data_IF_369385302306
#
_entry.id   IF_369385302306
#
_cell.length_a   1.000
_cell.length_b   1.000
_cell.length_c   1.000
_cell.angle_alpha   90.00
_cell.angle_beta   90.00
_cell.angle_gamma   90.00
#
_symmetry.space_group_name_H-M   'P 1'
#
loop_
_entity.id
_entity.type
_entity.pdbx_description
1 polymer ?
#
# COMPACT_ATOMS: atom_id res chain seq x y z
N UNK A 1 8.44 0.62 19.75
CA UNK A 1 8.43 -0.25 18.57
C UNK A 1 8.00 0.59 18.00
N UNK A 2 9.20 1.37 16.91
CA UNK A 2 9.13 1.45 15.68
C UNK A 2 8.23 0.90 14.81
N UNK A 3 7.16 1.21 13.63
CA UNK A 3 7.02 0.65 13.05
C UNK A 3 7.53 0.20 11.80
N UNK A 4 8.77 -0.49 11.36
CA UNK A 4 9.72 -1.21 10.55
C UNK A 4 8.40 -1.67 9.43
N UNK A 5 7.95 -0.84 8.71
CA UNK A 5 7.29 -1.32 7.26
C UNK A 5 8.67 -1.67 6.69
N UNK A 6 7.93 -3.22 6.70
CA UNK A 6 9.09 -4.40 6.26
C UNK A 6 9.24 -4.33 4.67
N UNK A 7 10.46 -4.00 4.32
CA UNK A 7 11.04 -3.88 3.26
C UNK A 7 11.23 -5.21 2.62
N UNK A 8 9.31 -5.77 2.02
CA UNK A 8 9.22 -6.86 1.42
C UNK A 8 9.66 -7.57 0.67
N UNK A 9 11.64 -7.79 0.50
CA UNK A 9 11.98 -8.95 0.13
C UNK A 9 11.39 -10.30 0.20
N UNK A 10 9.73 -10.46 -0.03
CA UNK A 10 9.64 -12.15 0.03
C UNK A 10 9.07 -11.82 -1.86
N UNK A 11 9.84 -12.94 -1.53
CA UNK A 11 9.88 -13.94 -3.18
C UNK A 11 7.86 -14.30 -2.98
N UNK A 12 7.14 -13.66 -3.07
CA UNK A 12 6.04 -14.32 -2.61
C UNK A 12 5.39 -14.55 -4.21
N UNK A 13 5.44 -15.55 -4.63
CA UNK A 13 4.85 -16.47 -5.89
C UNK A 13 3.38 -16.54 -5.44
N UNK A 14 2.80 -15.23 -6.04
CA UNK A 14 1.66 -15.63 -5.82
C UNK A 14 0.89 -15.88 -7.19
N UNK A 15 0.34 -16.99 -6.92
CA UNK A 15 -0.14 -18.46 -7.98
C UNK A 15 -2.26 -17.45 -8.10
N UNK A 16 -2.15 -16.32 -8.27
CA UNK A 16 -3.71 -15.38 -8.47
C UNK A 16 -3.93 -16.08 -9.38
N UNK A 17 -5.51 -16.73 -9.70
CA UNK A 17 -6.14 -16.92 -11.13
C UNK A 17 -6.30 -15.39 -11.05
N UNK A 18 -6.68 -15.13 -12.61
CA UNK A 18 -6.93 -13.65 -12.61
C UNK A 18 -8.11 -13.13 -12.42
N UNK A 19 -8.58 -12.17 -11.74
CA UNK A 19 -9.66 -11.76 -11.40
C UNK A 19 -11.10 -11.68 -12.67
N UNK A 20 -12.04 -12.21 -12.20
CA UNK A 20 -12.87 -12.43 -13.48
C UNK A 20 -13.61 -11.33 -13.67
N UNK A 21 -13.41 -10.04 -12.63
CA UNK A 21 -13.70 -8.62 -13.16
C UNK A 21 -14.14 -8.14 -11.74
N UNK A 22 -14.61 -7.05 -11.46
CA UNK A 22 -14.68 -6.34 -10.42
C UNK A 22 -15.12 -6.81 -9.36
N UNK A 23 -14.91 -6.87 -7.58
CA UNK A 23 -15.05 -7.69 -6.21
C UNK A 23 -13.85 -7.61 -5.48
N UNK A 24 -13.99 -8.51 -4.53
CA UNK A 24 -13.06 -8.47 -3.28
C UNK A 24 -12.38 -9.92 -3.35
N UNK A 25 -10.96 -9.79 -3.40
CA UNK A 25 -10.27 -10.72 -3.07
C UNK A 25 -9.88 -10.85 -1.57
N UNK A 26 -9.89 -12.31 -1.18
CA UNK A 26 -9.57 -12.08 0.66
C UNK A 26 -8.30 -12.88 0.66
N UNK A 27 -7.65 -12.80 1.56
CA UNK A 27 -6.39 -13.65 1.83
C UNK A 27 -6.78 -14.36 3.09
N UNK A 28 -6.82 -15.84 3.23
CA UNK A 28 -7.09 -16.34 4.79
C UNK A 28 -6.28 -17.50 4.91
N UNK A 29 -5.45 -17.66 6.30
CA UNK A 29 -4.93 -18.82 6.73
C UNK A 29 -5.86 -20.44 6.65
N UNK A 30 -5.19 -21.07 6.27
CA UNK A 30 -5.39 -22.29 5.54
C UNK A 30 -6.11 -23.00 6.03
N UNK A 31 -7.62 -22.75 6.55
CA UNK A 31 -8.78 -24.03 6.66
C UNK A 31 -10.07 -23.18 6.42
N UNK A 32 -10.80 -24.00 5.25
CA UNK A 32 -12.41 -23.86 4.66
C UNK A 32 -12.33 -22.83 3.65
N UNK A 33 -13.49 -23.28 2.74
CA UNK A 33 -12.86 -22.28 1.18
C UNK A 33 -14.12 -21.04 1.19
N UNK A 34 -13.03 -19.95 0.55
CA UNK A 34 -14.25 -18.68 0.04
C UNK A 34 -14.76 -19.63 -1.86
N UNK A 35 -16.38 -19.80 -1.79
CA UNK A 35 -16.99 -20.60 -2.23
C UNK A 35 -16.33 -19.45 -3.60
N UNK A 36 -15.94 -19.31 -4.96
CA UNK A 36 -15.89 -18.40 -5.60
C UNK A 36 -15.43 -18.45 -6.70
N UNK A 37 -15.54 -17.75 -8.10
CA UNK A 37 -14.70 -18.25 -9.43
C UNK A 37 -13.79 -17.13 -9.18
N UNK A 38 -12.51 -18.23 -8.50
CA UNK A 38 -11.07 -17.57 -8.39
C UNK A 38 -10.31 -18.06 -7.20
N UNK A 39 -9.77 -18.87 -7.01
CA UNK A 39 -9.20 -19.50 -6.10
C UNK A 39 -7.58 -19.63 -6.20
N UNK A 40 -6.79 -18.85 -5.73
CA UNK A 40 -5.26 -18.81 -5.91
C UNK A 40 -4.57 -18.82 -4.19
N UNK A 41 -3.16 -18.91 -4.87
CA UNK A 41 -2.26 -18.85 -3.09
C UNK A 41 -1.18 -18.43 -2.74
N UNK A 42 -0.88 -17.62 -1.23
CA UNK A 42 0.16 -16.54 -1.45
C UNK A 42 1.63 -17.47 -0.27
N UNK A 43 2.06 -17.68 -0.61
CA UNK A 43 2.85 -18.65 0.46
C UNK A 43 1.75 -19.71 1.30
N UNK A 44 1.15 -19.73 2.29
CA UNK A 44 0.74 -20.57 2.82
C UNK A 44 -0.72 -20.53 3.08
N UNK A 45 -1.25 -19.42 2.48
CA UNK A 45 -2.62 -18.35 2.73
C UNK A 45 -3.23 -18.88 1.39
N UNK A 46 -4.80 -18.96 1.53
CA UNK A 46 -5.40 -18.93 0.13
C UNK A 46 -6.37 -17.83 0.00
N UNK A 47 -6.37 -17.51 -1.41
CA UNK A 47 -7.00 -16.29 -2.13
C UNK A 47 -8.33 -16.74 -2.51
N UNK A 48 -9.38 -16.07 -1.74
CA UNK A 48 -11.05 -16.23 -2.93
C UNK A 48 -11.04 -14.73 -3.35
N UNK A 49 -11.54 -15.27 -4.71
CA UNK A 49 -12.64 -14.36 -4.99
C UNK A 49 -13.89 -13.84 -4.78
N UNK A 50 -14.66 -12.92 -4.65
CA UNK A 50 -15.96 -12.97 -4.43
C UNK A 50 -16.69 -11.39 -5.25
N UNK A 51 -17.61 -11.68 -6.09
CA UNK A 51 -18.04 -10.62 -6.97
C UNK A 51 -19.09 -9.80 -5.95
N UNK A 52 -19.61 -8.67 -6.28
CA UNK A 52 -20.72 -7.70 -5.78
C UNK A 52 -19.98 -6.18 -4.96
N UNK A 53 -20.46 -5.78 -4.63
CA UNK A 53 -20.06 -4.58 -3.59
C UNK A 53 -19.37 -4.51 -2.83
N UNK A 54 -18.24 -4.24 -3.11
CA UNK A 54 -17.05 -4.81 -2.81
C UNK A 54 -16.46 -3.79 -1.50
N UNK A 55 -16.95 -2.31 -0.94
CA UNK A 55 -16.33 -1.80 0.03
C UNK A 55 -16.93 -2.10 0.88
N UNK A 56 -18.43 -1.98 0.73
CA UNK A 56 -18.99 -2.57 1.90
C UNK A 56 -18.81 -4.25 2.90
N UNK A 57 -18.33 -4.65 1.83
CA UNK A 57 -17.98 -6.30 2.45
C UNK A 57 -16.90 -6.42 2.87
N UNK A 58 -15.61 -5.36 2.16
CA UNK A 58 -14.51 -5.02 2.87
C UNK A 58 -14.22 -4.38 4.06
N UNK A 59 -15.57 -3.46 4.49
CA UNK A 59 -15.43 -2.73 5.70
C UNK A 59 -15.91 -3.64 6.53
N UNK A 60 -17.19 -4.40 6.76
CA UNK A 60 -17.63 -5.26 7.09
C UNK A 60 -16.45 -6.22 7.80
N UNK A 61 -15.58 -7.08 6.78
CA UNK A 61 -14.75 -7.97 6.85
C UNK A 61 -13.32 -7.39 8.22
N UNK A 62 -13.24 -6.02 7.96
CA UNK A 62 -11.96 -5.37 8.92
C UNK A 62 -13.27 -4.57 10.21
N UNK A 63 -13.92 -4.73 10.27
CA UNK A 63 -14.66 -4.51 11.50
C UNK A 63 -14.03 -5.93 13.05
N UNK A 64 -13.80 -5.13 13.75
CA UNK A 64 -12.49 -6.00 14.58
C UNK A 64 -14.07 -7.21 15.07
N UNK A 65 -13.37 -8.92 15.20
CA UNK A 65 -14.22 -9.59 15.48
C UNK A 65 -15.12 -10.28 14.33
N UNK A 66 -14.87 -9.36 13.23
CA UNK A 66 -15.65 -10.42 12.04
C UNK A 66 -14.81 -11.64 11.39
N UNK A 67 -13.62 -10.59 11.42
CA UNK A 67 -12.27 -12.30 10.86
C UNK A 67 -12.05 -12.85 12.20
N UNK A 68 -13.18 -13.68 12.33
CA UNK A 68 -12.25 -14.48 13.44
C UNK A 68 -11.25 -15.67 12.60
N UNK A 69 -9.82 -14.93 13.02
CA UNK A 69 -8.87 -15.88 13.07
C UNK A 69 -8.38 -16.34 11.48
N UNK A 70 -9.47 -15.96 10.44
CA UNK A 70 -9.61 -16.87 8.87
C UNK A 70 -9.06 -15.83 8.11
N UNK A 71 -9.56 -14.67 7.75
CA UNK A 71 -9.37 -13.74 7.11
C UNK A 71 -8.72 -12.52 7.76
N UNK A 72 -7.40 -12.84 6.82
CA UNK A 72 -5.76 -11.86 6.86
C UNK A 72 -5.84 -10.55 6.15
N UNK A 73 -6.74 -10.62 4.95
CA UNK A 73 -6.25 -9.42 4.56
C UNK A 73 -7.25 -9.47 3.30
N UNK A 74 -7.59 -8.36 2.91
CA UNK A 74 -9.13 -8.14 1.91
C UNK A 74 -8.14 -7.00 0.56
N UNK A 75 -8.16 -7.28 -0.62
CA UNK A 75 -8.46 -6.31 -1.37
C UNK A 75 -9.21 -6.28 -2.33
N UNK A 76 -9.64 -4.69 -2.43
CA UNK A 76 -10.61 -4.38 -2.96
C UNK A 76 -10.39 -4.19 -4.09
N UNK A 77 -11.11 -4.66 -5.39
CA UNK A 77 -10.51 -4.29 -6.82
C UNK A 77 -12.08 -3.50 -7.39
N UNK A 78 -12.12 -1.92 -7.29
CA UNK A 78 -13.10 -1.30 -8.10
C UNK A 78 -13.12 -1.43 -9.10
N UNK A 79 -14.75 -1.08 -10.07
CA UNK A 79 -14.95 -1.01 -11.55
C UNK A 79 -14.10 -1.05 -12.40
N UNK A 80 -13.30 0.14 -12.26
CA UNK A 80 -12.88 1.13 -13.54
C UNK A 80 -11.59 0.55 -13.57
N UNK A 81 -10.69 -0.13 -13.11
CA UNK A 81 -9.60 -0.69 -13.64
C UNK A 81 -9.30 -2.10 -13.82
N UNK A 82 -8.83 -2.17 -15.00
CA UNK A 82 -7.86 -3.51 -15.26
C UNK A 82 -6.94 -3.49 -13.95
N UNK A 83 -7.35 -3.90 -13.39
CA UNK A 83 -6.23 -4.64 -11.40
C UNK A 83 -5.46 -5.57 -11.97
N UNK A 84 -4.34 -5.19 -12.25
CA UNK A 84 -3.43 -6.79 -13.18
C UNK A 84 -3.28 -7.86 -11.56
N UNK A 85 -3.39 -9.01 -11.76
CA UNK A 85 -2.79 -9.90 -10.71
C UNK A 85 -1.78 -9.70 -9.77
N UNK A 86 -0.52 -9.21 -10.09
CA UNK A 86 0.43 -8.51 -9.53
C UNK A 86 0.32 -7.84 -8.56
N UNK A 87 -0.76 -6.81 -9.01
CA UNK A 87 -1.06 -5.43 -7.94
C UNK A 87 -1.70 -6.24 -6.73
N UNK A 88 -2.68 -7.31 -6.87
CA UNK A 88 -3.57 -7.97 -6.06
C UNK A 88 -2.84 -8.50 -5.23
N UNK A 89 -1.98 -9.49 -5.64
CA UNK A 89 -0.73 -10.58 -5.00
C UNK A 89 0.16 -9.35 -3.99
N UNK A 90 0.63 -8.22 -4.12
CA UNK A 90 1.45 -7.37 -3.24
C UNK A 90 0.48 -6.58 -2.59
N UNK A 91 -0.89 -6.45 -2.98
CA UNK A 91 -1.45 -5.93 -1.67
C UNK A 91 -2.10 -6.90 -0.77
N UNK A 92 -1.99 -8.39 -1.27
CA UNK A 92 -2.73 -9.30 0.01
C UNK A 92 -1.23 -9.08 0.24
N UNK A 93 -0.12 -9.66 0.54
CA UNK A 93 1.14 -9.78 0.73
C UNK A 93 1.79 -8.75 2.18
N UNK A 94 1.41 -7.86 1.30
CA UNK A 94 1.65 -6.81 2.58
C UNK A 94 0.29 -6.87 3.67
N UNK A 95 -0.80 -7.08 3.03
CA UNK A 95 -2.17 -6.80 4.09
C UNK A 95 -1.91 -8.13 5.37
N UNK A 96 -1.44 -9.45 4.72
CA UNK A 96 -0.58 -10.52 6.13
C UNK A 96 0.37 -10.23 6.41
N UNK A 97 1.37 -9.55 5.46
CA UNK A 97 2.48 -9.31 6.61
C UNK A 97 2.38 -7.92 7.95
N UNK A 98 1.49 -6.85 7.43
CA UNK A 98 0.65 -6.22 8.88
C UNK A 98 0.52 -7.16 9.81
N UNK A 99 -1.09 -8.06 9.55
CA UNK A 99 -1.81 -8.85 10.12
C UNK A 99 -0.41 -9.57 10.65
N UNK A 100 0.04 -10.14 10.49
CA UNK A 100 0.56 -10.98 11.33
C UNK A 100 2.20 -10.71 12.26
N UNK A 101 2.05 -8.82 12.05
CA UNK A 101 2.69 -7.78 12.73
C UNK A 101 1.77 -7.16 14.01
N UNK A 102 0.65 -7.30 13.76
CA UNK A 102 -0.51 -6.56 14.69
C UNK A 102 -0.49 -8.10 15.94
N UNK A 103 -0.53 -6.89 16.67
CA UNK A 103 -0.58 -7.90 18.38
C UNK A 103 -2.14 -7.99 18.56
N UNK A 104 -3.42 -7.14 17.69
CA UNK A 104 -4.71 -6.66 17.80
C UNK A 104 -4.98 -7.30 16.10
N UNK A 105 -5.39 -8.54 15.83
CA UNK A 105 -5.28 -9.00 14.72
C UNK A 105 -7.04 -8.62 14.08
N UNK A 106 -7.05 -7.99 13.30
CA UNK A 106 -8.11 -7.41 12.26
C UNK A 106 -7.68 -7.77 10.61
N UNK A 107 -8.65 -8.31 9.77
CA UNK A 107 -8.72 -8.15 8.44
C UNK A 107 -7.97 -6.84 7.79
N UNK A 108 -6.73 -6.46 7.30
CA UNK A 108 -6.75 -5.21 6.71
C UNK A 108 -7.06 -4.88 5.23
N UNK A 109 -7.97 -4.16 4.85
CA UNK A 109 -8.50 -3.74 3.48
C UNK A 109 -7.58 -2.86 2.42
N UNK A 110 -6.99 -3.11 1.47
CA UNK A 110 -6.17 -2.88 0.60
C UNK A 110 -6.77 -2.55 -0.46
N UNK A 111 -6.23 -1.90 -1.04
CA UNK A 111 -6.87 -1.52 -2.56
C UNK A 111 -5.32 -1.06 -3.26
N UNK A 112 -5.66 -1.64 -5.18
CA UNK A 112 -4.50 -1.48 -5.96
C UNK A 112 -4.81 0.46 -6.85
N UNK A 113 -6.30 0.79 -6.10
CA UNK A 113 -6.18 2.15 -6.64
C UNK A 113 -7.05 3.00 -5.05
N UNK A 114 -7.03 4.46 -5.32
CA UNK A 114 -7.03 5.04 -4.18
C UNK A 114 -8.51 5.07 -4.02
N UNK A 115 -8.92 4.40 -2.76
CA UNK A 115 -10.45 3.94 -2.25
C UNK A 115 -10.97 5.40 -1.88
N UNK A 116 -12.50 5.25 -2.14
CA UNK A 116 -13.06 6.52 -0.95
C UNK A 116 -13.30 6.40 -0.09
N UNK A 117 -12.66 6.75 1.01
CA UNK A 117 -12.71 6.49 2.40
C UNK A 117 -14.42 6.68 2.76
N UNK A 118 -15.23 5.56 3.53
CA UNK A 118 -16.12 5.90 4.09
C UNK A 118 -16.30 7.19 5.78
N UNK A 119 -17.15 7.30 6.51
CA UNK A 119 -16.84 8.30 7.18
C UNK A 119 -16.34 7.28 8.17
N UNK A 120 -15.42 8.78 9.19
CA UNK A 120 -14.21 8.17 9.97
C UNK A 120 -13.52 6.91 9.98
N UNK A 121 -13.27 7.10 8.46
CA UNK A 121 -12.57 5.80 7.78
C UNK A 121 -10.93 7.06 7.07
N UNK A 122 -10.18 6.45 6.94
CA UNK A 122 -8.89 7.24 6.21
C UNK A 122 -8.30 6.38 5.18
N UNK A 123 -7.44 6.60 3.90
CA UNK A 123 -7.12 5.88 3.33
C UNK A 123 -5.24 6.31 3.93
N UNK A 124 -4.30 5.34 3.47
CA UNK A 124 -3.06 5.43 4.01
C UNK A 124 -2.43 4.51 2.64
N UNK A 125 -1.88 5.30 1.50
CA UNK A 125 -0.98 4.68 0.69
C UNK A 125 0.53 4.02 1.32
N UNK A 126 0.98 3.23 0.21
CA UNK A 126 2.24 2.82 0.90
C UNK A 126 2.86 2.48 -0.58
N UNK A 127 4.03 2.51 -0.34
CA UNK A 127 5.39 2.27 -1.54
C UNK A 127 5.81 1.51 -1.24
N UNK A 128 5.42 0.60 -2.40
CA UNK A 128 5.90 -1.03 -2.45
C UNK A 128 6.63 -1.51 -3.75
N UNK A 129 7.98 -2.16 -3.72
CA UNK A 129 8.76 -2.46 -5.07
C UNK A 129 7.69 -3.66 -5.12
N UNK A 130 7.45 -3.97 -6.68
CA UNK A 130 6.87 -5.85 -6.79
C UNK A 130 8.20 -5.75 -8.02
N UNK A 131 8.65 -6.79 -7.52
CA UNK A 131 9.69 -7.85 -8.73
C UNK A 131 8.38 -8.55 -9.61
N UNK A 132 9.16 -8.38 -10.99
CA UNK A 132 7.94 -9.51 -11.78
C UNK A 132 9.22 -9.71 -12.81
N UNK A 133 10.03 -11.21 -11.96
CA UNK A 133 10.88 -11.68 -12.64
C UNK A 133 11.93 -10.84 -12.51
N UNK A 134 13.33 -10.00 -13.08
CA UNK A 134 14.27 -9.59 -12.80
C UNK A 134 14.04 -7.66 -12.92
N UNK A 135 13.00 -7.50 -12.97
CA UNK A 135 12.30 -6.12 -13.68
C UNK A 135 11.84 -5.75 -12.31
N UNK A 136 12.10 -5.13 -10.91
CA UNK A 136 11.23 -4.21 -9.79
C UNK A 136 10.27 -2.80 -10.56
N UNK A 137 9.62 -3.01 -9.81
CA UNK A 137 8.41 -1.66 -9.97
C UNK A 137 7.91 -1.23 -9.10
N UNK A 138 8.27 -0.15 -8.57
CA UNK A 138 7.73 0.79 -7.96
C UNK A 138 6.31 1.27 -7.82
N UNK A 139 5.20 1.22 -6.98
CA UNK A 139 3.66 0.95 -6.87
C UNK A 139 3.12 1.32 -5.70
N UNK A 140 1.79 2.21 -6.09
CA UNK A 140 1.38 2.78 -4.53
C UNK A 140 0.25 1.58 -4.19
N UNK A 141 0.29 1.21 -2.86
CA UNK A 141 -1.31 0.20 -2.60
C UNK A 141 -1.48 0.71 -1.69
N UNK A 142 -3.02 0.87 -1.63
CA UNK A 142 -3.78 1.89 -0.26
C UNK A 142 -4.23 0.67 0.54
N UNK A 143 -3.98 1.18 1.94
CA UNK A 143 -4.96 1.02 2.78
C UNK A 143 -6.18 1.21 3.23
N UNK A 144 -7.24 0.94 3.89
CA UNK A 144 -8.50 1.81 4.45
C UNK A 144 -8.62 1.61 5.70
N UNK A 145 -8.51 1.98 6.68
CA UNK A 145 -8.56 1.90 8.10
C UNK A 145 -9.26 3.22 8.89
N UNK A 146 -10.08 2.07 10.13
CA UNK A 146 -10.27 3.58 10.87
C UNK A 146 -9.60 4.61 11.36
N UNK A 147 -10.31 5.73 11.11
CA UNK A 147 -8.69 6.64 11.69
C UNK A 147 -8.53 6.65 12.66
N UNK A 148 -9.17 6.33 14.02
CA UNK A 148 -8.48 6.04 15.43
C UNK A 148 -7.30 5.10 15.43
N UNK A 149 -7.51 3.74 14.22
CA UNK A 149 -6.57 2.64 13.97
C UNK A 149 -5.09 3.25 13.51
N UNK A 150 -5.57 3.91 12.55
CA UNK A 150 -4.55 4.88 11.73
C UNK A 150 -3.62 5.63 12.48
N UNK A 151 -4.21 6.79 13.77
CA UNK A 151 -3.45 7.29 14.67
C UNK A 151 -2.89 5.90 15.26
N UNK A 152 -3.44 5.18 16.04
CA UNK A 152 -2.48 4.19 16.92
C UNK A 152 -1.68 3.31 16.00
N UNK A 153 -1.93 3.42 14.65
CA UNK A 153 -0.85 2.76 14.00
C UNK A 153 0.55 3.40 14.13
N UNK A 154 -0.18 4.93 13.33
CA UNK A 154 1.41 5.57 12.69
C UNK A 154 2.20 6.18 13.92
N UNK A 155 1.67 5.96 15.06
CA UNK A 155 2.04 6.94 16.32
C UNK A 155 1.30 7.97 16.27
N UNK A 156 0.08 8.45 17.53
CA UNK A 156 -0.75 9.86 16.96
C UNK A 156 -0.15 11.40 15.81
N UNK A 157 1.07 11.23 15.86
CA UNK A 157 1.76 12.55 15.36
C UNK A 157 2.55 11.97 14.01
N UNK A 158 2.42 11.23 13.57
CA UNK A 158 2.96 10.88 11.94
C UNK A 158 1.87 11.01 10.88
N UNK A 159 0.41 10.71 11.38
CA UNK A 159 -0.18 10.72 10.09
C UNK A 159 -0.76 12.36 10.02
N UNK A 160 -0.23 12.82 8.71
CA UNK A 160 -0.13 14.50 8.98
C UNK A 160 -1.64 14.59 9.01
N UNK A 161 -2.15 16.12 8.95
CA UNK A 161 -3.57 16.92 8.92
C UNK A 161 -4.24 16.48 7.44
N UNK A 162 -5.11 16.59 7.07
CA UNK A 162 -6.20 15.86 5.81
C UNK A 162 -5.48 17.18 4.65
N UNK A 163 -5.22 18.68 5.12
CA UNK A 163 -5.06 19.37 3.85
C UNK A 163 -3.33 18.50 2.90
N UNK A 164 -2.56 18.48 3.87
CA UNK A 164 -1.22 17.90 3.80
C UNK A 164 -1.19 16.32 3.21
N UNK A 165 -2.24 15.70 3.69
CA UNK A 165 -2.44 14.03 2.91
C UNK A 165 -2.79 14.57 1.64
N UNK A 166 -3.48 15.14 1.43
CA UNK A 166 -4.19 15.58 0.17
C UNK A 166 -2.84 15.78 -0.79
N UNK A 167 -2.25 16.94 -0.29
CA UNK A 167 -1.05 17.59 -0.88
C UNK A 167 -0.10 16.03 -1.27
N UNK A 168 0.13 15.77 0.07
CA UNK A 168 1.34 14.39 -0.53
C UNK A 168 0.39 12.90 -1.52
N UNK A 169 -0.70 12.95 -1.77
CA UNK A 169 -1.47 12.08 -2.76
C UNK A 169 -1.26 12.70 -4.10
N UNK A 170 -1.46 13.87 -4.13
CA UNK A 170 -0.92 14.24 -5.17
C UNK A 170 0.74 14.02 -5.95
N UNK A 171 1.67 13.80 -5.01
CA UNK A 171 3.11 13.76 -5.35
C UNK A 171 3.35 12.47 -5.26
N UNK A 172 2.47 11.34 -5.11
CA UNK A 172 2.76 10.01 -4.76
C UNK A 172 3.71 9.28 -6.50
N UNK A 173 2.87 9.92 -6.98
CA UNK A 173 4.23 9.55 -8.07
C UNK A 173 5.25 9.75 -8.24
N UNK A 174 5.68 11.26 -8.48
CA UNK A 174 7.34 11.54 -8.04
C UNK A 174 7.74 11.00 -6.81
N UNK A 175 7.65 10.50 -5.98
CA UNK A 175 7.91 9.76 -4.96
C UNK A 175 7.91 8.80 -5.15
N UNK A 176 7.61 8.38 -6.40
CA UNK A 176 7.65 6.46 -6.66
C UNK A 176 8.82 6.31 -7.59
N UNK A 177 8.92 7.46 -8.67
CA UNK A 177 9.85 7.77 -9.53
C UNK A 177 11.29 8.12 -8.88
N UNK A 178 11.36 9.05 -7.61
CA UNK A 178 12.54 8.99 -6.81
C UNK A 178 13.04 7.74 -6.01
N UNK A 179 11.70 7.44 -5.65
CA UNK A 179 11.93 5.81 -5.29
C UNK A 179 12.79 4.74 -6.33
N UNK A 180 12.60 4.68 -7.52
CA UNK A 180 12.59 3.72 -8.20
C UNK A 180 14.91 4.24 -8.89
N UNK A 181 14.66 5.54 -8.72
CA UNK A 181 15.75 6.29 -8.79
C UNK A 181 17.10 6.16 -7.92
N UNK A 182 16.62 6.26 -6.53
CA UNK A 182 17.38 5.75 -5.51
C UNK A 182 17.62 4.23 -6.04
N UNK A 183 16.87 3.61 -6.31
CA UNK A 183 17.35 2.09 -5.87
C UNK A 183 17.79 1.91 -7.46
N UNK A 184 18.08 2.21 -7.96
CA UNK A 184 19.00 2.35 -9.33
C UNK A 184 20.64 2.71 -9.58
N UNK A 185 20.63 3.33 -8.18
CA UNK A 185 21.81 3.93 -7.88
C UNK A 185 21.85 5.19 -9.01
N UNK A 186 21.03 5.72 -9.63
CA UNK A 186 21.25 6.65 -10.80
C UNK A 186 20.55 8.07 -10.02
N UNK A 187 21.76 8.65 -9.62
CA UNK A 187 21.80 9.79 -8.61
C UNK A 187 22.31 10.78 -9.70
N UNK A 188 21.41 11.76 -9.56
CA UNK A 188 22.13 12.72 -10.53
C UNK A 188 22.18 13.62 -10.27
N UNK A 189 21.12 14.30 -9.51
CA UNK A 189 20.63 15.34 -8.47
C UNK A 189 20.85 16.13 -7.22
N UNK A 190 21.12 17.22 -7.01
CA UNK A 190 20.97 17.71 -5.12
C UNK A 190 19.56 17.04 -4.50
N UNK A 191 18.83 16.85 -4.99
CA UNK A 191 17.54 16.53 -4.44
C UNK A 191 17.58 14.68 -4.08
N UNK A 192 18.37 14.44 -4.84
CA UNK A 192 18.56 12.70 -4.36
C UNK A 192 19.38 12.68 -3.00
N UNK A 193 20.31 13.62 -2.75
CA UNK A 193 21.52 13.53 -2.00
C UNK A 193 20.82 14.08 -0.97
N UNK A 194 19.88 15.32 -0.81
CA UNK A 194 19.32 15.81 0.22
C UNK A 194 18.30 14.54 0.97
N UNK A 195 17.67 14.13 -0.34
CA UNK A 195 16.94 12.90 0.37
C UNK A 195 17.59 11.38 1.01
N UNK A 196 18.74 11.45 0.26
CA UNK A 196 19.36 10.41 0.81
C UNK A 196 20.10 10.70 2.09
N UNK A 197 20.29 11.89 2.51
CA UNK A 197 20.82 12.43 3.99
C UNK A 197 19.61 12.39 4.62
N UNK A 198 18.48 13.07 4.33
CA UNK A 198 17.01 13.52 5.15
C UNK A 198 16.80 11.49 5.84
N UNK A 199 16.95 10.79 4.72
CA UNK A 199 16.14 9.01 5.34
C UNK A 199 17.25 8.47 5.84
N UNK A 200 18.83 9.13 5.66
CA UNK A 200 19.87 8.40 6.54
C UNK A 200 19.93 6.79 6.42
N UNK A 201 19.55 6.50 5.37
CA UNK A 201 19.94 5.31 4.59
C UNK A 201 18.71 4.16 4.84
N UNK A 202 17.82 5.26 4.75
CA UNK A 202 16.43 4.03 5.62
C UNK A 202 15.56 4.10 3.93
N UNK A 203 14.85 3.06 3.69
CA UNK A 203 14.21 2.92 2.20
C UNK A 203 13.04 4.08 2.47
N UNK A 204 12.83 4.91 1.51
CA UNK A 204 11.33 5.70 1.44
C UNK A 204 10.02 5.12 1.86
N UNK A 205 9.84 5.05 2.63
CA UNK A 205 8.86 4.11 3.13
C UNK A 205 7.13 5.34 3.29
N UNK A 206 5.81 5.15 3.73
CA UNK A 206 5.14 5.88 4.12
C UNK A 206 5.30 6.60 5.10
N UNK A 207 5.74 6.06 6.12
CA UNK A 207 6.49 6.57 7.61
C UNK A 207 7.30 7.24 7.55
N UNK A 208 8.16 6.63 6.43
CA UNK A 208 9.63 7.93 6.63
C UNK A 208 9.03 9.28 5.59
N UNK A 209 8.30 9.30 5.24
CA UNK A 209 7.70 10.25 4.44
C UNK A 209 6.85 10.81 5.24
N UNK A 210 5.96 10.65 5.95
CA UNK A 210 5.02 11.28 6.67
C UNK A 210 6.10 11.73 7.99
N UNK A 211 6.99 11.35 8.34
CA UNK A 211 8.35 11.86 9.31
C UNK A 211 8.72 12.87 8.93
N UNK A 212 8.87 13.11 7.74
CA UNK A 212 10.21 14.03 6.67
C UNK A 212 8.87 15.21 6.33
N UNK A 213 7.69 15.01 6.25
CA UNK A 213 6.48 15.41 5.48
C UNK A 213 7.48 16.48 4.75
N UNK A 214 7.67 17.89 5.57
CA UNK A 214 7.85 19.09 4.90
C UNK A 214 8.43 19.32 4.83
N UNK A 215 10.06 18.61 4.27
CA UNK A 215 11.22 18.58 3.57
C UNK A 215 10.66 18.16 2.79
N UNK A 216 10.23 16.92 2.45
CA UNK A 216 10.17 15.98 1.43
C UNK A 216 8.99 16.89 0.30
N UNK A 217 8.00 17.54 0.78
CA UNK A 217 6.86 18.13 0.29
C UNK A 217 7.22 19.38 -0.36
N UNK A 218 8.26 20.32 0.08
CA UNK A 218 9.68 21.70 -0.51
C UNK A 218 10.60 20.65 -1.23
N UNK A 219 11.20 19.77 -1.32
CA UNK A 219 12.19 18.96 -2.15
C UNK A 219 11.15 18.63 -3.50
N UNK A 220 9.72 18.34 -3.51
CA UNK A 220 9.11 17.44 -4.69
C UNK A 220 8.72 18.67 -5.23
N UNK A 221 8.27 19.86 -4.87
CA UNK A 221 8.21 21.38 -4.91
C UNK A 221 9.22 21.85 -5.55
N UNK A 222 10.47 22.05 -5.61
CA UNK A 222 11.61 22.54 -5.97
C UNK A 222 11.80 21.78 -7.29
N UNK A 223 11.39 20.24 -7.50
CA UNK A 223 12.08 19.77 -8.27
C UNK A 223 10.83 20.23 -9.47
N UNK A 224 9.74 20.24 -9.65
CA UNK A 224 8.48 20.78 -10.36
C UNK A 224 9.10 22.30 -10.89
N UNK A 225 9.50 22.91 -10.11
CA UNK A 225 9.57 24.27 -10.75
C UNK A 225 10.82 24.32 -11.43
N UNK A 226 11.74 23.46 -11.35
CA UNK A 226 13.23 23.40 -12.25
C UNK A 226 12.95 22.77 -13.75
N UNK A 227 11.90 21.76 -13.69
CA UNK A 227 11.26 21.20 -14.80
C UNK A 227 10.53 21.84 -16.28
N UNK A 228 9.65 22.98 -15.20
CA UNK A 228 8.86 24.02 -15.85
C UNK A 228 9.33 25.00 -16.47
N UNK A 229 10.74 25.37 -16.27
CA UNK A 229 11.67 26.36 -16.68
C UNK A 229 12.54 25.88 -17.37
N UNK A 230 11.97 26.30 -18.94
CA UNK A 230 13.12 25.56 -20.24
C UNK A 230 13.66 26.74 -20.21
N UNK A 231 15.72 26.32 -19.90
CA UNK A 231 16.73 27.40 -20.14
C UNK A 231 16.25 27.81 -21.60
N UNK A 232 15.87 29.40 -21.60
CA UNK A 232 16.02 29.97 -23.15
C UNK A 232 17.37 30.17 -23.10
#
# INVERSE_FOLDING_TARGET
MTGEDVVIGWSATADLVVPPGPGVGVAMAGYGAPGGPGIGRIGRVRVGWLPGEAMDTAVRLARPGAARGTVLAVVVAPREVSVHPDWIAAALALGVAFQTADPQPRALVMSASAPLPPDRWVRVPHLVTISTGNRPRDRVVWELLPARVANERMAADLLPAAPVRDQLERYLHALLELRARLRTGQITNDVEHELAVLMRGEALTMPAVYRHVNEILALLTTTEVHEATPER
#
